data_IF_443226559967
#
_entry.id   IF_443226559967
#
_cell.length_a   1.000
_cell.length_b   1.000
_cell.length_c   1.000
_cell.angle_alpha   90.00
_cell.angle_beta   90.00
_cell.angle_gamma   90.00
#
_symmetry.space_group_name_H-M   'P 1'
#
loop_
_entity.id
_entity.type
_entity.pdbx_description
1 polymer ?
#
# COMPACT_ATOMS: atom_id res chain seq x y z
N UNK A 1 13.01 15.73 16.64
CA UNK A 1 13.23 15.47 14.97
C UNK A 1 12.41 14.32 14.99
N UNK A 2 11.22 13.65 14.18
CA UNK A 2 10.54 12.97 13.79
C UNK A 2 11.82 12.12 13.53
N UNK A 3 11.94 10.43 13.50
CA UNK A 3 12.68 9.69 13.19
C UNK A 3 12.48 9.77 11.42
N UNK A 4 13.74 9.76 10.64
CA UNK A 4 13.53 9.54 9.67
C UNK A 4 13.32 8.27 9.36
N UNK A 5 12.54 7.64 8.17
CA UNK A 5 12.52 6.10 7.75
C UNK A 5 13.10 5.52 6.62
N UNK A 6 12.66 6.50 5.33
CA UNK A 6 13.02 6.77 3.92
C UNK A 6 13.51 7.75 3.59
N UNK A 7 14.80 8.19 2.84
CA UNK A 7 15.50 8.59 2.52
C UNK A 7 15.66 8.54 0.79
N UNK A 8 14.75 9.40 0.03
CA UNK A 8 14.79 9.40 -1.69
C UNK A 8 15.06 10.25 -2.06
N UNK A 9 16.53 10.80 -2.78
CA UNK A 9 16.94 11.19 -3.58
C UNK A 9 16.17 11.85 -4.80
N UNK A 10 15.06 11.14 -5.33
CA UNK A 10 14.26 10.80 -6.57
C UNK A 10 14.88 9.35 -7.21
N UNK A 11 14.03 8.71 -7.90
CA UNK A 11 13.48 8.22 -9.15
C UNK A 11 13.67 8.37 -10.50
N UNK A 12 14.98 8.18 -11.43
CA UNK A 12 14.55 8.67 -12.48
C UNK A 12 14.94 7.55 -13.18
N UNK A 13 14.30 7.37 -14.43
CA UNK A 13 14.17 6.51 -15.80
C UNK A 13 14.29 7.20 -17.06
N UNK A 14 14.41 6.25 -18.03
CA UNK A 14 14.06 6.75 -19.38
C UNK A 14 13.03 7.51 -19.57
N UNK A 15 12.06 7.01 -18.94
CA UNK A 15 10.52 7.11 -19.20
C UNK A 15 10.00 8.03 -18.13
N UNK A 16 10.27 8.01 -17.11
CA UNK A 16 9.64 9.07 -15.44
C UNK A 16 10.50 9.44 -14.96
N UNK A 17 9.60 10.27 -14.28
CA UNK A 17 10.89 10.20 -12.69
C UNK A 17 10.13 10.31 -11.68
N UNK A 18 10.14 10.17 -10.23
CA UNK A 18 9.48 10.34 -9.19
C UNK A 18 10.57 11.12 -8.44
N UNK A 19 10.30 13.09 -7.88
CA UNK A 19 10.93 13.34 -7.07
C UNK A 19 11.18 13.34 -6.00
N UNK A 20 12.30 13.99 -5.48
CA UNK A 20 12.93 13.30 -4.32
C UNK A 20 12.14 13.48 -2.63
N UNK A 21 11.58 12.80 -2.06
CA UNK A 21 11.27 12.74 -0.32
C UNK A 21 11.64 12.19 0.45
N UNK A 22 11.35 12.59 1.71
CA UNK A 22 11.78 12.05 3.16
C UNK A 22 10.55 11.20 3.21
N UNK A 23 10.45 10.00 4.16
CA UNK A 23 9.66 9.80 5.36
C UNK A 23 9.94 9.84 6.06
N UNK A 24 9.37 10.43 7.26
CA UNK A 24 9.57 10.39 8.45
C UNK A 24 8.29 9.66 9.33
N UNK A 25 8.62 9.54 10.74
CA UNK A 25 7.90 8.75 11.28
C UNK A 25 6.53 9.54 12.03
N UNK A 26 5.11 9.05 11.79
CA UNK A 26 3.63 9.80 11.63
C UNK A 26 3.49 10.72 10.66
N UNK A 27 4.34 10.09 8.97
CA UNK A 27 4.06 10.97 7.93
C UNK A 27 3.08 9.75 7.07
N UNK A 28 2.33 10.23 6.52
CA UNK A 28 1.98 9.40 5.24
C UNK A 28 2.02 9.87 4.13
N UNK A 29 3.11 9.50 3.38
CA UNK A 29 3.16 10.02 1.84
C UNK A 29 2.45 8.94 0.95
N UNK A 30 2.05 9.85 -0.49
CA UNK A 30 0.91 9.61 -1.61
C UNK A 30 2.47 9.70 -2.18
N UNK A 31 2.29 8.42 -3.66
CA UNK A 31 2.81 8.29 -4.69
C UNK A 31 1.76 8.78 -5.89
N UNK A 32 1.53 9.34 -6.55
CA UNK A 32 0.88 9.10 -7.23
C UNK A 32 1.10 9.21 -9.03
N UNK A 33 0.32 7.83 -9.31
CA UNK A 33 1.01 7.43 -10.62
C UNK A 33 -0.16 7.85 -11.83
N UNK A 34 -0.82 8.96 -11.30
CA UNK A 34 -1.55 9.14 -12.72
C UNK A 34 -2.73 7.93 -13.53
N UNK A 35 -2.67 6.94 -13.39
CA UNK A 35 -3.28 5.78 -13.55
C UNK A 35 -2.77 5.39 -14.89
N UNK A 36 -3.64 4.38 -15.60
CA UNK A 36 -3.16 3.78 -17.02
C UNK A 36 -2.15 2.37 -16.62
N UNK A 37 -1.89 1.61 -17.55
CA UNK A 37 -1.45 0.06 -17.72
C UNK A 37 -0.34 -0.11 -17.21
N UNK A 38 0.74 1.08 -16.95
CA UNK A 38 1.77 0.74 -16.21
C UNK A 38 1.20 0.86 -14.71
N UNK A 39 0.44 1.25 -13.94
CA UNK A 39 0.32 1.13 -12.66
C UNK A 39 0.74 -0.02 -11.68
N UNK A 40 0.13 -0.95 -12.79
CA UNK A 40 0.81 -2.38 -11.49
C UNK A 40 2.05 -2.79 -11.35
N UNK A 41 3.08 -2.53 -12.66
CA UNK A 41 3.97 -2.65 -12.97
C UNK A 41 5.24 -1.72 -12.04
N UNK A 42 4.93 -0.27 -12.18
CA UNK A 42 5.35 0.42 -10.99
C UNK A 42 5.25 0.84 -9.43
N UNK A 43 3.88 -0.11 -9.38
CA UNK A 43 3.66 -0.31 -7.60
C UNK A 43 4.70 -1.59 -7.63
N UNK A 44 4.40 -2.70 -8.53
CA UNK A 44 5.57 -3.72 -8.00
C UNK A 44 7.11 -3.49 -7.26
N UNK A 45 7.47 -2.44 -8.76
CA UNK A 45 8.99 -1.96 -8.59
C UNK A 45 9.20 -0.90 -7.42
N UNK A 46 8.15 -0.01 -7.12
CA UNK A 46 8.17 0.97 -5.66
C UNK A 46 7.82 0.05 -4.75
N UNK A 47 7.15 -0.61 -4.82
CA UNK A 47 6.87 -1.79 -3.41
C UNK A 47 8.22 -2.15 -3.04
N UNK A 48 8.79 -3.16 -4.23
CA UNK A 48 9.87 -4.14 -4.03
C UNK A 48 11.55 -2.70 -3.19
N UNK A 49 11.33 -1.81 -3.96
CA UNK A 49 12.56 -1.02 -3.78
C UNK A 49 11.93 -0.43 -1.54
N UNK A 50 11.20 0.23 -1.67
CA UNK A 50 10.86 0.89 0.06
C UNK A 50 10.45 -0.27 0.72
N UNK A 51 10.09 -2.15 0.59
CA UNK A 51 10.47 -2.76 1.66
C UNK A 51 11.49 -3.56 1.38
N UNK A 52 12.94 -3.09 0.79
CA UNK A 52 13.97 -3.41 1.04
C UNK A 52 14.19 -5.14 0.10
N UNK A 53 13.33 -5.21 -0.72
CA UNK A 53 13.52 -6.33 -1.43
C UNK A 53 14.57 -6.22 -3.01
N UNK A 54 14.50 -4.43 -3.34
CA UNK A 54 15.33 -4.49 -3.88
C UNK A 54 15.27 -3.20 -3.54
N UNK A 55 17.38 -3.09 -4.01
CA UNK A 55 17.96 -1.42 -3.81
C UNK A 55 18.16 -0.60 -5.00
N UNK A 56 17.78 0.61 -4.59
CA UNK A 56 17.89 1.79 -5.45
C UNK A 56 19.39 3.13 -5.44
N UNK A 57 20.17 2.74 -6.05
CA UNK A 57 21.05 3.71 -5.23
C UNK A 57 20.40 5.36 -4.78
N UNK A 58 19.62 5.80 -5.28
CA UNK A 58 18.69 7.01 -5.01
C UNK A 58 18.40 7.01 -3.48
N UNK A 59 17.97 5.77 -3.21
CA UNK A 59 16.75 4.92 -2.03
C UNK A 59 17.29 4.86 -0.59
N UNK A 60 17.37 5.68 0.03
CA UNK A 60 17.75 4.57 1.46
C UNK A 60 17.05 4.77 2.21
N UNK A 61 17.32 3.39 2.67
CA UNK A 61 16.05 2.64 3.81
C UNK A 61 16.62 2.58 5.24
N UNK A 62 16.23 3.18 6.19
CA UNK A 62 16.71 3.69 7.33
C UNK A 62 15.37 1.97 8.52
N UNK A 63 14.40 1.95 8.08
CA UNK A 63 13.61 1.30 8.44
C UNK A 63 12.80 0.34 7.43
N UNK A 64 12.62 -0.87 7.07
CA UNK A 64 11.80 -1.13 5.53
C UNK A 64 10.97 -1.28 6.11
N UNK A 65 9.64 -0.92 5.25
CA UNK A 65 8.78 -0.70 5.49
C UNK A 65 7.88 -2.07 4.65
N UNK A 66 6.93 -2.48 5.48
CA UNK A 66 6.19 -3.68 4.62
C UNK A 66 5.03 -3.65 4.07
N UNK A 67 5.15 -4.55 2.86
CA UNK A 67 3.53 -4.19 1.68
C UNK A 67 2.19 -4.78 2.46
N UNK A 68 1.08 -4.12 2.53
CA UNK A 68 0.13 -4.51 3.07
C UNK A 68 -0.64 -5.61 1.56
N UNK A 69 -0.34 -6.69 1.24
CA UNK A 69 -0.80 -7.91 0.76
C UNK A 69 -2.50 -7.91 0.16
N UNK A 70 -3.02 -7.82 -0.93
CA UNK A 70 -4.31 -8.36 -0.82
C UNK A 70 -4.47 -9.61 -0.12
N UNK A 71 -5.77 -10.24 0.53
CA UNK A 71 -6.29 -11.16 1.04
C UNK A 71 -6.28 -11.93 -0.25
N UNK A 72 -5.79 -13.14 -0.76
CA UNK A 72 -6.16 -14.27 -1.29
C UNK A 72 -6.69 -15.46 -0.65
N UNK A 73 -7.61 -16.04 -1.78
CA UNK A 73 -8.16 -17.53 -1.37
C UNK A 73 -8.45 -18.36 -2.50
N UNK A 74 -7.71 -19.46 -2.44
CA UNK A 74 -7.96 -20.63 -3.52
C UNK A 74 -9.78 -20.57 -3.31
N UNK A 75 -9.70 -21.00 -5.08
CA UNK A 75 -11.42 -21.45 -4.76
C UNK A 75 -12.06 -22.16 -4.20
N UNK A 76 -11.00 -23.32 -4.16
CA UNK A 76 -11.75 -24.69 -3.63
C UNK A 76 -11.53 -24.15 -2.03
N UNK A 77 -10.78 -23.50 -1.43
CA UNK A 77 -11.22 -22.93 0.05
C UNK A 77 -12.42 -22.23 0.76
N UNK A 78 -12.42 -21.36 -0.96
CA UNK A 78 -13.81 -20.49 -0.56
C UNK A 78 -14.54 -21.02 -0.39
N UNK A 79 -15.10 -22.21 -1.47
CA UNK A 79 -16.17 -22.78 -1.51
C UNK A 79 -16.45 -23.53 -0.65
N UNK A 80 -15.33 -24.40 0.36
CA UNK A 80 -15.72 -25.58 0.88
C UNK A 80 -15.89 -25.18 2.84
N UNK A 81 -14.58 -24.21 3.03
CA UNK A 81 -14.50 -23.92 4.54
C UNK A 81 -13.43 -22.40 3.96
N UNK A 82 -14.30 -21.75 4.21
CA UNK A 82 -13.90 -19.97 3.65
C UNK A 82 -13.62 -19.55 5.06
N UNK A 83 -12.22 -18.94 5.09
CA UNK A 83 -11.24 -18.58 5.63
C UNK A 83 -12.37 -17.30 6.87
N UNK A 84 -12.55 -17.29 8.02
CA UNK A 84 -13.35 -16.53 9.27
C UNK A 84 -12.60 -15.03 9.40
N UNK A 85 -12.83 -14.04 9.71
CA UNK A 85 -11.96 -12.95 10.30
C UNK A 85 -10.46 -13.31 11.44
N UNK A 86 -11.60 -14.01 12.05
CA UNK A 86 -10.90 -14.02 13.38
C UNK A 86 -9.55 -14.87 13.39
N UNK A 87 -9.68 -16.27 12.18
CA UNK A 87 -8.88 -17.39 11.51
C UNK A 87 -7.56 -16.59 10.80
N UNK A 88 -8.77 -15.16 9.44
CA UNK A 88 -7.31 -14.44 9.09
C UNK A 88 -6.75 -13.70 10.00
N UNK A 89 -7.01 -13.37 11.25
CA UNK A 89 -6.57 -12.67 12.40
C UNK A 89 -5.03 -13.35 12.64
N UNK A 90 -5.71 -14.46 13.46
CA UNK A 90 -4.80 -15.54 13.94
C UNK A 90 -3.63 -16.05 13.33
N UNK A 91 -3.94 -16.02 11.91
CA UNK A 91 -2.94 -16.78 11.11
C UNK A 91 -2.20 -15.23 10.74
N UNK A 92 -2.50 -14.38 11.12
CA UNK A 92 -1.16 -12.97 10.55
C UNK A 92 -0.75 -12.62 11.88
N UNK A 93 -1.40 -11.80 12.42
CA UNK A 93 -0.88 -11.44 13.57
C UNK A 93 0.29 -12.25 14.07
N UNK A 94 0.82 -11.33 15.44
CA UNK A 94 1.59 -11.77 16.06
C UNK A 94 1.24 -12.72 17.45
N UNK A 95 1.54 -13.92 17.65
CA UNK A 95 0.81 -14.79 18.68
C UNK A 95 0.89 -14.11 19.79
N UNK A 96 2.04 -13.52 20.02
CA UNK A 96 2.27 -13.10 21.38
C UNK A 96 1.51 -11.90 21.75
N UNK A 97 0.70 -11.12 20.88
CA UNK A 97 -0.58 -10.03 20.74
C UNK A 97 -1.59 -10.51 20.66
N UNK A 98 -2.31 -10.95 21.57
CA UNK A 98 -3.49 -11.26 22.00
C UNK A 98 -4.49 -9.60 22.05
N UNK A 99 -4.19 -9.11 20.73
CA UNK A 99 -5.19 -7.88 21.14
C UNK A 99 -5.93 -7.83 19.79
N UNK A 100 -7.19 -7.93 20.66
CA UNK A 100 -8.48 -7.75 19.60
C UNK A 100 -8.25 -6.43 18.37
N UNK A 101 -8.16 -7.01 16.93
CA UNK A 101 -7.60 -5.62 16.53
C UNK A 101 -8.58 -4.14 16.18
N UNK A 102 -7.91 -3.26 16.45
CA UNK A 102 -9.31 -2.09 16.75
C UNK A 102 -10.18 -1.90 15.11
N UNK A 103 -9.70 -3.03 14.17
CA UNK A 103 -11.00 -2.78 12.60
C UNK A 103 -12.34 -3.51 13.05
N UNK A 104 -12.76 -3.56 14.38
CA UNK A 104 -14.09 -4.19 14.75
C UNK A 104 -14.68 -2.83 15.79
N UNK A 105 -13.71 -2.22 16.02
CA UNK A 105 -14.52 -0.36 16.30
C UNK A 105 -14.59 0.38 14.89
N UNK A 106 -13.90 -0.29 13.69
CA UNK A 106 -14.48 0.85 12.83
C UNK A 106 -15.10 0.17 11.17
N UNK A 107 -14.86 -0.93 11.24
CA UNK A 107 -16.05 -2.12 10.62
C UNK A 107 -17.17 -2.33 11.58
N UNK A 108 -17.90 -3.01 10.41
CA UNK A 108 -19.34 -3.61 11.06
C UNK A 108 -19.64 -5.19 11.29
N UNK A 109 -17.95 -5.81 10.36
CA UNK A 109 -18.10 -7.14 10.68
C UNK A 109 -17.76 -7.60 11.71
N UNK A 110 -18.21 -8.87 12.27
CA UNK A 110 -17.91 -9.52 13.50
C UNK A 110 -16.24 -10.49 13.16
N UNK A 111 -15.92 -10.96 14.04
CA UNK A 111 -14.49 -12.13 13.78
C UNK A 111 -15.25 -13.33 13.33
N UNK A 112 -16.23 -13.92 13.47
CA UNK A 112 -17.14 -15.05 13.08
C UNK A 112 -17.74 -15.31 11.54
N UNK A 113 -17.90 -13.96 10.63
CA UNK A 113 -18.02 -13.77 9.41
C UNK A 113 -17.20 -14.22 8.64
N UNK A 114 -16.90 -14.39 7.41
CA UNK A 114 -16.43 -15.51 6.73
C UNK A 114 -15.63 -14.11 5.55
N UNK A 115 -14.64 -14.24 5.20
CA UNK A 115 -13.49 -13.38 4.23
C UNK A 115 -14.25 -12.95 2.81
N UNK A 116 -15.03 -14.08 2.45
CA UNK A 116 -15.59 -14.15 1.32
C UNK A 116 -16.89 -13.40 1.08
N UNK A 117 -17.70 -13.11 2.27
CA UNK A 117 -18.73 -12.37 2.11
C UNK A 117 -18.44 -10.80 2.83
N UNK A 118 -16.83 -10.64 3.22
CA UNK A 118 -16.69 -8.74 3.56
C UNK A 118 -16.56 -8.38 2.00
N UNK A 119 -16.44 -7.13 1.63
CA UNK A 119 -16.39 -6.01 0.63
C UNK A 119 -14.95 -6.02 0.31
N UNK A 120 -14.92 -5.23 -0.71
CA UNK A 120 -12.96 -4.99 -0.78
C UNK A 120 -12.15 -4.30 0.01
N UNK A 121 -13.37 -3.46 0.54
CA UNK A 121 -12.20 -2.56 1.54
C UNK A 121 -12.19 -3.20 3.06
N UNK A 122 -13.50 -3.51 3.39
CA UNK A 122 -13.37 -4.61 4.97
C UNK A 122 -12.36 -5.51 4.04
N UNK A 123 -11.79 -5.64 3.60
CA UNK A 123 -10.94 -7.17 3.29
C UNK A 123 -9.15 -6.22 3.41
N UNK A 124 -9.05 -4.76 2.70
CA UNK A 124 -8.35 -4.27 2.76
C UNK A 124 -7.76 -3.89 4.20
N UNK A 125 -9.01 -3.58 4.79
CA UNK A 125 -8.61 -3.10 6.28
C UNK A 125 -8.41 -3.86 7.20
N UNK A 126 -8.98 -5.17 7.17
CA UNK A 126 -8.33 -6.39 7.87
C UNK A 126 -7.22 -6.86 7.51
N UNK A 127 -5.99 -6.62 6.41
CA UNK A 127 -5.39 -6.94 5.85
C UNK A 127 -4.39 -5.92 6.64
N UNK A 128 -4.33 -4.91 6.84
CA UNK A 128 -4.24 -3.91 6.98
C UNK A 128 -3.75 -4.00 8.95
N UNK A 129 -4.49 -4.03 9.51
CA UNK A 129 -5.22 -4.47 10.56
C UNK A 129 -4.28 -5.71 11.61
N UNK A 130 -3.70 -6.64 10.43
CA UNK A 130 -2.99 -7.81 10.50
C UNK A 130 -1.65 -7.39 10.51
N UNK A 131 -1.19 -6.83 9.35
CA UNK A 131 0.22 -6.04 9.78
C UNK A 131 0.41 -5.16 10.53
N UNK A 132 -0.13 -4.50 10.56
CA UNK A 132 -0.52 -3.32 11.85
C UNK A 132 -0.18 -3.95 12.96
N UNK A 133 -0.62 -5.19 13.40
CA UNK A 133 -0.15 -6.24 14.52
C UNK A 133 1.48 -6.70 14.20
N UNK A 134 1.87 -6.39 13.51
CA UNK A 134 3.93 -6.66 13.43
C UNK A 134 4.39 -5.59 13.35
N UNK A 135 4.11 -4.59 12.32
CA UNK A 135 4.70 -3.13 12.39
C UNK A 135 4.27 -2.41 12.10
N UNK A 136 4.16 -0.72 12.07
CA UNK A 136 3.86 0.32 11.92
C UNK A 136 4.25 1.06 10.63
N UNK A 137 5.22 0.75 9.71
CA UNK A 137 5.87 0.93 8.48
C UNK A 137 5.42 0.38 7.58
N UNK A 138 4.38 0.83 7.01
CA UNK A 138 3.80 0.33 5.77
C UNK A 138 3.98 0.83 4.56
N UNK A 139 3.81 0.11 2.89
CA UNK A 139 3.39 0.38 1.69
C UNK A 139 1.89 -0.06 1.66
N UNK A 140 1.04 0.28 0.96
CA UNK A 140 -0.48 0.28 0.49
C UNK A 140 -1.06 0.65 -0.68
N UNK A 141 -1.96 -0.01 -1.33
CA UNK A 141 -2.92 0.59 -2.68
C UNK A 141 -4.28 0.98 -1.54
N UNK A 142 -5.50 1.78 -2.74
CA UNK A 142 -6.76 1.35 -2.91
C UNK A 142 -6.93 1.05 -3.94
N UNK A 143 -6.81 0.47 -4.71
CA UNK A 143 -7.14 0.14 -5.72
C UNK A 143 -8.23 -0.96 -5.59
N UNK A 144 -9.82 -0.47 -6.23
CA UNK A 144 -10.50 -1.84 -6.15
C UNK A 144 -11.19 -1.16 -4.82
N UNK A 145 -11.29 -0.21 -4.00
CA UNK A 145 -11.78 0.20 -3.19
C UNK A 145 -13.46 1.23 -3.55
N UNK A 146 -14.33 1.42 -3.16
CA UNK A 146 -15.16 2.67 -3.69
C UNK A 146 -14.62 3.39 -3.31
N UNK A 147 -14.97 5.39 -3.42
CA UNK A 147 -14.51 6.08 -2.87
C UNK A 147 -14.58 6.39 -1.40
N UNK A 148 -15.92 6.39 -0.62
CA UNK A 148 -16.21 5.86 0.42
C UNK A 148 -15.13 5.06 1.07
N UNK A 149 -14.87 3.92 0.77
CA UNK A 149 -14.25 2.75 1.32
C UNK A 149 -12.52 3.26 1.01
N UNK A 150 -12.20 3.67 0.19
CA UNK A 150 -10.88 4.38 0.27
C UNK A 150 -10.45 5.21 1.19
N UNK A 151 -11.61 6.43 1.26
CA UNK A 151 -10.95 7.26 2.53
C UNK A 151 -11.19 6.77 3.60
N UNK A 152 -12.10 5.79 3.70
CA UNK A 152 -12.34 5.02 5.67
C UNK A 152 -10.57 4.53 5.49
N UNK A 153 -10.62 3.81 4.70
CA UNK A 153 -9.41 3.32 4.96
C UNK A 153 -7.72 4.14 5.08
N UNK A 154 -7.93 5.33 4.12
CA UNK A 154 -6.94 5.94 4.60
C UNK A 154 -6.50 6.50 5.75
N UNK A 155 -8.22 6.96 6.17
CA UNK A 155 -8.09 7.68 7.63
C UNK A 155 -7.92 6.69 8.70
N UNK A 156 -7.89 5.09 8.44
CA UNK A 156 -7.60 4.46 9.54
C UNK A 156 -5.86 4.12 9.50
N UNK A 157 -5.13 3.94 8.34
CA UNK A 157 -4.22 4.18 8.08
C UNK A 157 -3.60 5.34 8.54
N UNK A 158 -3.77 6.74 8.35
CA UNK A 158 -3.44 7.89 9.46
C UNK A 158 -3.34 6.98 10.30
N UNK A 159 -4.63 7.27 11.09
CA UNK A 159 -4.98 7.06 12.79
C UNK A 159 -3.62 6.08 13.65
N UNK A 160 -3.09 4.68 13.01
CA UNK A 160 -2.74 4.09 12.86
C UNK A 160 -1.15 4.10 13.14
N UNK A 161 -0.62 4.97 12.64
CA UNK A 161 0.49 5.43 12.09
C UNK A 161 0.75 7.05 13.21
N UNK A 162 -0.21 7.36 13.64
CA UNK A 162 0.32 8.47 14.07
C UNK A 162 0.74 8.98 15.08
N UNK A 163 1.02 7.95 15.98
CA UNK A 163 2.06 8.10 17.30
C UNK A 163 3.40 7.46 16.86
N UNK A 164 3.54 6.05 15.90
CA UNK A 164 4.40 5.25 15.65
C UNK A 164 4.09 4.44 14.18
N UNK A 165 4.89 4.97 13.63
CA UNK A 165 5.31 4.14 12.63
C UNK A 165 5.12 5.29 10.90
N UNK A 166 4.75 4.84 9.75
CA UNK A 166 5.11 5.29 8.73
C UNK A 166 4.23 4.95 7.74
N UNK A 167 3.55 5.32 6.19
CA UNK A 167 3.48 5.38 5.41
C UNK A 167 3.09 5.35 3.85
N UNK A 168 3.54 5.09 3.23
CA UNK A 168 3.13 4.92 1.60
C UNK A 168 2.22 4.69 1.15
N UNK A 169 1.20 5.54 0.41
CA UNK A 169 -0.06 5.19 -0.63
C UNK A 169 0.72 5.43 -1.70
N UNK A 170 0.43 3.82 -2.61
CA UNK A 170 1.21 3.90 -4.00
C UNK A 170 -0.64 3.99 -4.56
N UNK A 171 -0.86 5.52 -5.29
CA UNK A 171 -2.33 5.18 -5.79
C UNK A 171 -2.23 5.67 -7.53
N UNK A 172 -3.35 5.61 -8.01
CA UNK A 172 -3.47 6.37 -9.28
C UNK A 172 -4.87 7.48 -8.91
N UNK A 173 -5.21 7.71 -7.85
CA UNK A 173 -6.32 8.68 -7.92
C UNK A 173 -5.54 9.47 -6.65
N UNK A 174 -6.09 11.21 -7.04
CA UNK A 174 -5.56 11.89 -6.68
C UNK A 174 -6.00 12.48 -5.55
N UNK A 175 -7.61 11.87 -4.61
CA UNK A 175 -8.51 11.94 -3.98
C UNK A 175 -7.78 12.32 -2.50
N UNK A 176 -6.91 11.90 -2.04
CA UNK A 176 -6.00 11.58 -0.66
C UNK A 176 -5.02 12.99 -0.80
N UNK A 177 -4.96 14.02 -1.77
CA UNK A 177 -3.89 15.24 -2.21
C UNK A 177 -3.47 16.42 -0.77
N UNK A 178 -5.10 16.29 -0.40
CA UNK A 178 -5.00 17.31 0.56
C UNK A 178 -5.08 17.04 1.86
N UNK A 179 -5.18 15.31 2.28
CA UNK A 179 -4.98 14.84 3.65
C UNK A 179 -3.70 13.87 4.05
N UNK A 180 -2.62 13.98 3.02
CA UNK A 180 -1.41 13.58 3.00
C UNK A 180 0.02 14.13 3.90
N UNK A 181 0.78 13.86 4.04
CA UNK A 181 1.84 14.79 4.86
C UNK A 181 2.92 14.89 3.71
N UNK A 182 3.02 14.35 1.97
CA UNK A 182 3.49 14.64 1.23
C UNK A 182 2.85 14.35 -0.59
N UNK A 183 2.81 14.69 -1.27
CA UNK A 183 1.88 13.95 -2.30
C UNK A 183 2.98 14.48 -3.18
N UNK A 184 3.33 13.34 -3.91
CA UNK A 184 4.58 12.76 -5.11
C UNK A 184 3.98 12.49 -6.09
N UNK A 185 3.85 13.41 -6.98
CA UNK A 185 3.19 13.04 -8.73
C UNK A 185 4.41 12.28 -9.22
N UNK A 186 4.58 11.71 -10.12
CA UNK A 186 5.16 10.65 -11.02
C UNK A 186 5.44 12.16 -12.59
N UNK A 187 6.24 12.25 -12.62
CA UNK A 187 6.89 13.12 -14.55
C UNK A 187 7.01 11.94 -15.03
N UNK A 188 5.94 12.05 -16.28
CA UNK A 188 6.58 11.24 -17.50
C UNK A 188 7.06 11.90 -18.10
N UNK A 189 8.25 11.34 -19.23
CA UNK A 189 8.72 11.62 -19.98
C UNK A 189 8.50 11.18 -21.26
N UNK A 190 7.55 9.89 -21.49
CA UNK A 190 7.06 9.24 -22.23
C UNK A 190 6.38 10.17 -23.00
N UNK A 191 5.60 9.92 -24.42
CA UNK A 191 4.53 10.34 -24.50
C UNK A 191 3.27 9.44 -24.34
N UNK A 192 2.22 9.94 -25.41
CA UNK A 192 0.67 9.54 -24.70
C UNK A 192 0.89 7.93 -25.74
N UNK A 193 1.96 7.89 -26.48
CA UNK A 193 1.64 6.87 -27.64
C UNK A 193 2.71 5.80 -27.33
N UNK A 194 3.73 6.41 -26.37
CA UNK A 194 4.47 5.32 -25.91
C UNK A 194 3.96 4.69 -24.59
N UNK A 195 3.10 5.44 -23.08
CA UNK A 195 2.33 4.95 -22.69
C UNK A 195 1.43 3.91 -23.10
N UNK A 196 0.42 3.87 -23.74
CA UNK A 196 -0.12 3.18 -24.95
C UNK A 196 0.74 1.52 -25.15
N UNK A 197 2.02 1.80 -25.99
CA UNK A 197 2.88 0.69 -26.20
C UNK A 197 3.36 0.20 -25.26
N UNK A 198 3.36 0.67 -23.76
CA UNK A 198 3.76 0.23 -22.54
C UNK A 198 2.60 -0.97 -22.27
N UNK A 199 1.51 -0.31 -21.88
CA UNK A 199 0.04 -0.85 -21.55
C UNK A 199 -0.46 -1.55 -22.32
N UNK A 200 0.16 -1.75 -23.57
CA UNK A 200 -0.47 -2.82 -24.85
C UNK A 200 0.89 -4.00 -24.77
N UNK A 201 1.71 -4.18 -24.04
CA UNK A 201 3.06 -4.75 -23.52
C UNK A 201 4.44 -4.73 -25.15
N UNK A 202 3.92 -3.69 -25.95
CA UNK A 202 4.82 -3.60 -27.17
C UNK A 202 6.11 -2.77 -27.05
N UNK A 203 6.18 -2.64 -26.00
CA UNK A 203 7.56 -1.26 -24.70
C UNK A 203 7.61 -1.95 -23.75
N UNK A 204 8.35 -2.27 -23.12
CA UNK A 204 8.58 -2.41 -21.50
C UNK A 204 8.59 -1.27 -20.78
N UNK A 205 8.29 -0.77 -19.82
CA UNK A 205 8.57 -0.48 -18.46
C UNK A 205 9.93 -0.39 -18.57
N UNK A 206 10.66 0.53 -18.30
CA UNK A 206 11.90 0.76 -17.43
C UNK A 206 12.13 0.29 -16.13
N UNK A 207 12.85 -0.75 -16.08
CA UNK A 207 13.19 -1.22 -14.48
C UNK A 207 13.84 -0.22 -14.06
N UNK A 208 13.42 0.05 -12.34
CA UNK A 208 14.06 0.93 -11.11
C UNK A 208 15.67 0.12 -11.29
N UNK A 209 15.84 -1.03 -11.11
CA UNK A 209 16.75 -2.06 -10.27
C UNK A 209 17.01 -2.80 -11.04
#
# INVERSE_FOLDING_TARGET
MKELIIESKGIKTDQYFIPPFELRQGELVVIYLQGGAHYDELKIQLTSIFTGRANHENVKIFKPLTFVEPFKESKFKRMFNPTTVFEYLKRNADPKNIVIPRIFEVDTFAGKDKLKDLDTSQKKRLSLSAVFLKTKNIVFDLRGESPVGAQKTFQFVKEQIKEEGAAILIDWAEDMKNDCSKFIVIEWFSDLEELKKIGNGSVNLSRMY
#
